data_IF_296041066003
#
_entry.id   IF_296041066003
#
_cell.length_a   1.000
_cell.length_b   1.000
_cell.length_c   1.000
_cell.angle_alpha   90.00
_cell.angle_beta   90.00
_cell.angle_gamma   90.00
#
_symmetry.space_group_name_H-M   'P 1'
#
loop_
_entity.id
_entity.type
_entity.pdbx_description
1 polymer ?
#
# COMPACT_ATOMS: atom_id res chain seq x y z
N UNK A 1 -8.01 -18.82 27.45
CA UNK A 1 -6.61 -19.36 26.37
C UNK A 1 -7.91 -19.00 25.21
N UNK A 2 -7.73 -17.80 24.51
CA UNK A 2 -8.38 -17.61 23.10
C UNK A 2 -7.76 -18.15 22.06
N UNK A 3 -7.74 -19.16 21.24
CA UNK A 3 -6.98 -19.40 20.23
C UNK A 3 -7.39 -18.84 18.95
N UNK A 4 -6.31 -18.00 18.62
CA UNK A 4 -6.53 -17.06 17.85
C UNK A 4 -6.14 -18.04 16.26
N UNK A 5 -7.32 -17.97 15.39
CA UNK A 5 -7.49 -18.74 14.70
C UNK A 5 -6.46 -18.68 12.92
N UNK A 6 -5.30 -19.66 12.55
CA UNK A 6 -4.86 -19.76 12.29
C UNK A 6 -4.28 -18.70 11.23
N UNK A 7 -5.61 -18.58 10.51
CA UNK A 7 -5.52 -17.46 9.61
C UNK A 7 -5.12 -16.07 9.76
N UNK A 8 -5.64 -15.63 11.05
CA UNK A 8 -5.23 -14.42 11.74
C UNK A 8 -3.79 -14.55 11.72
N UNK A 9 -3.28 -15.59 12.07
CA UNK A 9 -1.73 -15.85 12.86
C UNK A 9 -0.94 -15.65 11.73
N UNK A 10 -1.50 -16.39 10.34
CA UNK A 10 -0.73 -16.14 9.34
C UNK A 10 -1.00 -15.01 8.22
N UNK A 11 -2.20 -13.84 7.90
CA UNK A 11 -2.08 -12.87 7.92
C UNK A 11 -1.61 -11.79 8.33
N UNK A 12 -1.53 -12.24 10.07
CA UNK A 12 -0.57 -10.98 10.50
C UNK A 12 0.81 -11.38 9.80
N UNK A 13 1.32 -12.78 9.82
CA UNK A 13 2.79 -12.80 9.86
C UNK A 13 3.25 -12.54 8.10
N UNK A 14 2.35 -12.25 7.18
CA UNK A 14 2.30 -11.86 5.86
C UNK A 14 2.19 -10.36 6.07
N UNK A 15 1.36 -9.63 6.90
CA UNK A 15 1.67 -7.91 6.92
C UNK A 15 2.60 -7.66 7.83
N UNK A 16 3.38 -8.04 8.70
CA UNK A 16 4.69 -7.96 8.94
C UNK A 16 5.69 -8.35 8.00
N UNK A 17 5.83 -9.37 7.58
CA UNK A 17 6.65 -10.25 6.70
C UNK A 17 6.40 -8.36 5.15
N UNK A 18 5.18 -8.31 4.66
CA UNK A 18 5.59 -7.28 3.62
C UNK A 18 6.12 -5.80 4.56
N UNK A 19 6.21 -5.62 5.70
CA UNK A 19 6.09 -4.15 6.42
C UNK A 19 7.46 -4.47 7.00
N UNK A 20 8.47 -5.43 6.93
CA UNK A 20 9.73 -6.07 7.11
C UNK A 20 10.92 -5.62 6.00
N UNK A 21 10.16 -5.67 4.98
CA UNK A 21 10.79 -5.65 3.46
C UNK A 21 10.61 -4.57 3.45
N UNK A 22 9.63 -3.93 3.24
CA UNK A 22 9.56 -2.24 3.01
C UNK A 22 10.51 -1.16 4.19
N UNK A 23 10.81 -1.65 5.34
CA UNK A 23 11.45 -1.19 6.62
C UNK A 23 13.09 -1.60 5.63
N UNK A 24 13.36 -3.11 5.84
CA UNK A 24 14.64 -3.25 5.38
C UNK A 24 15.22 -2.23 4.42
N UNK A 25 14.57 -2.46 3.07
CA UNK A 25 15.00 -1.52 1.77
C UNK A 25 14.91 -0.53 2.14
N UNK A 26 13.72 0.60 2.95
CA UNK A 26 14.17 1.74 3.09
C UNK A 26 15.63 2.00 4.13
N UNK A 27 15.77 1.18 4.96
CA UNK A 27 16.98 1.35 6.03
C UNK A 27 18.31 1.10 5.52
N UNK A 28 18.37 0.16 4.03
CA UNK A 28 19.47 0.29 3.60
C UNK A 28 19.63 1.40 2.71
N UNK A 29 19.04 1.85 1.77
CA UNK A 29 18.98 2.99 1.18
C UNK A 29 19.14 4.22 1.87
N UNK A 30 18.72 4.44 3.17
CA UNK A 30 18.92 5.73 4.01
C UNK A 30 20.38 5.83 4.33
N UNK A 31 21.02 3.94 4.54
CA UNK A 31 22.55 4.00 4.95
C UNK A 31 23.61 3.92 3.76
N UNK A 32 23.09 3.45 2.53
CA UNK A 32 24.39 3.60 1.66
C UNK A 32 24.12 4.71 0.48
N UNK A 33 23.30 5.50 0.45
CA UNK A 33 23.03 6.76 -0.77
C UNK A 33 23.31 8.19 0.51
N UNK A 34 23.34 8.65 -0.57
CA UNK A 34 23.12 10.65 -0.22
C UNK A 34 22.18 10.72 -0.55
N UNK A 35 21.56 11.76 0.01
CA UNK A 35 19.55 12.56 -0.02
C UNK A 35 19.93 13.24 -1.70
N UNK A 36 18.80 12.75 -2.45
CA UNK A 36 18.60 13.05 -3.80
C UNK A 36 20.02 12.08 -4.67
N UNK A 37 20.67 11.65 -4.47
CA UNK A 37 21.82 10.69 -5.15
C UNK A 37 20.79 9.44 -5.89
N UNK A 38 20.96 9.36 -6.98
CA UNK A 38 20.38 8.38 -7.90
C UNK A 38 21.69 7.28 -8.59
N UNK A 39 21.59 6.22 -8.60
CA UNK A 39 22.43 4.87 -9.15
C UNK A 39 21.52 4.31 -9.97
N UNK A 40 21.69 4.25 -11.24
CA UNK A 40 21.43 3.29 -12.24
C UNK A 40 21.20 1.74 -12.53
N UNK A 41 20.62 1.03 -12.23
CA UNK A 41 20.55 0.26 -12.16
C UNK A 41 20.08 -0.46 -13.57
N UNK A 42 18.93 -0.54 -14.37
CA UNK A 42 18.66 -0.26 -15.74
C UNK A 42 18.77 0.85 -16.43
N UNK A 43 20.24 1.14 -17.09
CA UNK A 43 20.26 2.62 -17.86
C UNK A 43 18.87 2.41 -18.77
N UNK A 44 18.57 3.86 -18.29
CA UNK A 44 17.41 4.51 -19.64
C UNK A 44 15.92 3.54 -19.22
N UNK A 45 15.83 3.12 -17.94
CA UNK A 45 14.59 2.34 -17.41
C UNK A 45 14.51 2.60 -15.83
N UNK A 46 15.43 2.65 -15.13
CA UNK A 46 15.16 2.03 -13.91
C UNK A 46 16.83 2.58 -12.96
N UNK A 47 16.20 3.75 -12.04
CA UNK A 47 17.35 3.94 -10.85
C UNK A 47 16.61 3.43 -9.95
N UNK A 48 18.03 3.20 -8.66
CA UNK A 48 17.71 3.36 -7.31
C UNK A 48 17.83 5.10 -6.84
N UNK A 49 17.12 5.50 -6.42
CA UNK A 49 17.23 6.92 -5.96
C UNK A 49 17.13 7.09 -4.41
N UNK A 50 17.97 8.10 -3.99
CA UNK A 50 17.17 8.67 -2.22
C UNK A 50 16.48 9.74 -1.69
N UNK A 51 15.28 9.74 -1.86
CA UNK A 51 13.87 10.86 -2.08
C UNK A 51 13.46 10.37 -0.57
N UNK A 52 13.39 11.83 0.14
CA UNK A 52 12.25 11.92 1.54
C UNK A 52 11.15 12.58 1.03
N UNK A 53 10.12 11.82 1.14
CA UNK A 53 8.64 12.26 0.48
C UNK A 53 8.05 13.39 1.89
N UNK A 54 7.34 14.31 2.00
CA UNK A 54 6.93 14.53 2.86
C UNK A 54 5.15 14.53 2.55
N UNK A 55 4.62 14.05 1.53
CA UNK A 55 3.58 13.70 1.52
C UNK A 55 3.35 14.64 -0.05
N UNK A 56 4.04 15.61 -0.59
CA UNK A 56 3.92 16.09 -1.45
C UNK A 56 3.48 15.71 -3.44
N UNK A 57 3.00 14.39 -3.11
CA UNK A 57 3.01 13.33 -4.80
C UNK A 57 1.62 14.40 -5.33
N UNK A 58 2.37 14.48 -6.28
CA UNK A 58 1.52 15.29 -7.70
C UNK A 58 1.20 17.05 -7.03
N UNK A 59 2.43 17.65 -6.67
CA UNK A 59 2.06 18.63 -5.99
C UNK A 59 0.78 19.21 -5.04
N UNK A 60 0.15 17.80 -4.64
CA UNK A 60 -0.88 17.99 -4.10
C UNK A 60 -0.31 18.41 -2.46
N UNK A 61 -0.97 19.59 -1.56
CA UNK A 61 -0.16 20.49 -0.79
C UNK A 61 1.17 20.75 -0.41
N UNK A 62 1.68 20.81 -1.72
CA UNK A 62 3.33 21.51 -2.11
C UNK A 62 3.41 23.08 -1.58
N UNK A 63 2.22 23.64 -1.87
CA UNK A 63 2.30 25.14 -0.98
C UNK A 63 1.50 25.51 0.64
N UNK A 64 1.24 23.95 1.00
CA UNK A 64 0.82 23.98 2.35
C UNK A 64 2.44 23.77 3.35
N UNK A 65 2.00 24.01 4.60
CA UNK A 65 2.74 24.87 5.52
C UNK A 65 3.41 22.84 5.80
N UNK A 66 4.90 22.57 6.29
CA UNK A 66 4.97 21.13 6.81
C UNK A 66 4.44 20.59 7.58
N UNK A 67 4.18 21.15 8.51
CA UNK A 67 3.60 20.78 9.57
C UNK A 67 2.15 20.31 9.35
N UNK A 68 1.24 21.10 7.97
CA UNK A 68 -0.05 20.61 8.14
C UNK A 68 0.38 19.65 7.31
N UNK A 69 1.34 18.88 6.01
CA UNK A 69 1.27 17.86 5.59
C UNK A 69 2.06 16.91 6.17
N UNK A 70 2.55 16.79 7.49
CA UNK A 70 3.00 15.71 8.46
C UNK A 70 2.00 15.48 8.96
N UNK A 71 0.51 16.17 9.75
CA UNK A 71 -0.23 16.34 10.36
C UNK A 71 -1.26 15.63 9.42
N UNK A 72 -1.74 16.21 8.24
CA UNK A 72 -2.57 15.90 7.24
C UNK A 72 -2.13 13.89 6.78
N UNK A 73 -1.34 13.82 6.51
CA UNK A 73 -0.97 12.50 6.21
C UNK A 73 -0.48 11.21 7.06
N UNK A 74 -0.19 11.45 8.50
CA UNK A 74 -0.45 10.77 9.60
C UNK A 74 -1.73 10.04 9.90
N UNK A 75 -3.00 11.44 10.09
CA UNK A 75 -3.87 11.41 10.50
C UNK A 75 -4.57 10.58 8.98
N UNK A 76 -4.48 10.42 7.89
CA UNK A 76 -5.32 9.96 6.59
C UNK A 76 -4.53 8.04 6.62
N UNK A 77 -3.21 8.63 7.00
CA UNK A 77 -2.65 6.88 7.25
C UNK A 77 -3.19 6.01 8.47
N UNK A 78 -3.23 7.12 9.60
CA UNK A 78 -4.41 6.24 10.50
C UNK A 78 -5.76 5.83 9.96
N UNK A 79 -6.66 7.18 9.90
CA UNK A 79 -7.88 6.73 9.21
C UNK A 79 -7.88 5.75 8.31
N UNK A 80 -7.36 5.54 7.35
CA UNK A 80 -7.14 4.56 6.15
C UNK A 80 -6.72 3.11 6.96
N UNK A 81 -5.44 3.04 7.81
CA UNK A 81 -5.64 1.46 8.63
C UNK A 81 -6.63 1.14 9.47
N UNK A 82 -7.61 2.17 10.27
CA UNK A 82 -8.74 2.15 10.95
C UNK A 82 -9.59 1.77 9.64
N UNK A 83 -10.20 1.92 8.43
CA UNK A 83 -11.04 1.81 8.09
C UNK A 83 -11.02 0.07 7.60
N UNK A 84 -9.60 -0.30 6.86
CA UNK A 84 -8.93 -1.44 6.52
C UNK A 84 -9.06 -2.69 7.64
N UNK A 85 -9.12 -2.27 8.73
CA UNK A 85 -9.24 -3.12 10.00
C UNK A 85 -10.67 -3.57 9.99
N UNK A 86 -11.41 -2.07 10.32
CA UNK A 86 -13.19 -2.49 9.85
C UNK A 86 -13.38 -3.63 8.89
N UNK A 87 -13.15 -3.25 7.52
CA UNK A 87 -13.28 -4.32 6.37
C UNK A 87 -12.55 -5.43 6.71
N UNK A 88 -11.61 -5.70 7.23
CA UNK A 88 -11.26 -6.79 7.18
C UNK A 88 -11.96 -7.68 8.60
N UNK A 89 -12.46 -7.51 9.29
CA UNK A 89 -13.41 -7.85 10.41
C UNK A 89 -14.69 -8.25 9.79
N UNK A 90 -14.82 -7.58 8.83
CA UNK A 90 -16.03 -7.96 8.15
C UNK A 90 -16.19 -8.78 7.12
N UNK A 91 -15.08 -9.31 6.49
CA UNK A 91 -14.30 -10.13 5.85
C UNK A 91 -15.21 -11.72 5.93
N UNK A 92 -15.75 -12.63 5.32
CA UNK A 92 -16.11 -13.77 5.45
C UNK A 92 -14.70 -14.89 5.73
N UNK A 93 -14.51 -15.49 6.75
CA UNK A 93 -13.93 -16.33 6.77
C UNK A 93 -13.08 -17.57 5.76
N UNK A 94 -14.21 -17.45 5.14
CA UNK A 94 -13.99 -18.40 3.43
C UNK A 94 -13.26 -17.35 2.38
N UNK A 95 -13.36 -15.82 2.24
CA UNK A 95 -13.21 -14.95 1.40
C UNK A 95 -11.74 -14.83 1.76
N UNK A 96 -10.64 -15.67 1.61
CA UNK A 96 -9.34 -15.58 1.21
C UNK A 96 -8.94 -14.61 0.39
N UNK A 97 -9.24 -14.61 -0.75
CA UNK A 97 -8.28 -13.55 -1.50
C UNK A 97 -8.88 -12.19 -0.94
N UNK A 98 -9.99 -11.60 -0.59
CA UNK A 98 -10.18 -10.21 0.41
C UNK A 98 -9.53 -10.05 1.11
N UNK A 99 -9.09 -10.97 2.25
CA UNK A 99 -8.55 -11.05 3.14
C UNK A 99 -6.66 -10.78 2.82
N UNK A 100 -6.12 -11.09 1.89
CA UNK A 100 -5.16 -11.23 1.61
C UNK A 100 -4.86 -9.53 0.84
N UNK A 101 -5.77 -9.57 0.19
CA UNK A 101 -6.03 -8.01 -0.43
C UNK A 101 -5.96 -7.18 0.37
N UNK A 102 -6.85 -6.88 1.66
CA UNK A 102 -6.63 -6.23 2.65
C UNK A 102 -5.69 -5.96 3.29
N UNK A 103 -4.83 -7.25 4.01
CA UNK A 103 -3.68 -7.74 4.71
C UNK A 103 -2.25 -6.89 3.97
N UNK A 104 -2.63 -6.65 2.23
CA UNK A 104 -1.35 -6.28 1.41
C UNK A 104 -1.49 -4.94 1.35
N UNK A 105 -2.72 -4.27 1.52
CA UNK A 105 -2.93 -2.52 1.62
C UNK A 105 -2.52 -2.77 2.62
N UNK A 106 -2.74 -3.14 4.18
CA UNK A 106 -2.68 -2.58 5.21
C UNK A 106 -1.20 -2.38 5.91
N UNK A 107 -0.53 -3.62 4.85
CA UNK A 107 0.74 -3.95 5.05
C UNK A 107 1.91 -2.59 4.72
N UNK A 108 1.41 -2.20 3.62
CA UNK A 108 1.96 -0.95 2.65
C UNK A 108 1.64 0.08 3.41
N UNK A 109 0.29 0.15 4.05
CA UNK A 109 0.26 1.14 4.91
C UNK A 109 0.95 1.53 6.28
N UNK A 110 1.26 0.34 6.82
CA UNK A 110 1.76 0.44 8.23
C UNK A 110 3.17 0.73 8.16
N UNK A 111 3.87 0.23 6.65
CA UNK A 111 5.13 0.67 6.44
C UNK A 111 5.43 1.97 6.20
N UNK A 112 4.62 2.89 5.38
CA UNK A 112 4.56 4.26 5.27
C UNK A 112 4.11 5.09 6.25
N UNK A 113 3.02 4.18 7.15
CA UNK A 113 3.18 5.35 8.64
C UNK A 113 4.35 5.65 9.50
N UNK A 114 5.48 4.19 9.27
CA UNK A 114 6.12 3.96 10.32
C UNK A 114 6.96 5.07 10.12
N UNK A 115 7.91 5.45 9.16
CA UNK A 115 8.21 6.10 8.28
C UNK A 115 7.84 7.89 8.61
N UNK A 116 6.70 8.29 8.89
CA UNK A 116 5.93 9.59 9.17
C UNK A 116 5.95 9.44 10.38
N UNK A 117 5.87 8.60 11.33
CA UNK A 117 6.41 8.46 12.77
C UNK A 117 7.28 9.07 12.77
N UNK A 118 8.90 8.34 12.81
CA UNK A 118 10.09 8.28 12.86
C UNK A 118 10.54 9.56 12.51
N UNK A 119 10.47 9.34 10.98
CA UNK A 119 11.22 10.92 10.18
C UNK A 119 10.12 12.12 9.66
N UNK A 120 8.90 11.89 10.02
CA UNK A 120 7.86 13.17 10.00
C UNK A 120 7.62 13.03 7.74
N UNK A 121 8.57 12.13 7.28
CA UNK A 121 8.14 12.27 5.67
C UNK A 121 8.56 10.61 5.43
N UNK A 122 8.09 9.93 3.98
CA UNK A 122 8.62 8.60 3.60
C UNK A 122 9.86 8.65 2.77
N UNK A 123 10.91 7.50 2.67
CA UNK A 123 11.78 7.06 2.30
C UNK A 123 11.35 6.59 1.23
N UNK A 124 11.35 7.11 -0.61
CA UNK A 124 11.34 6.89 -1.84
C UNK A 124 12.61 6.68 -2.64
N UNK A 125 12.56 5.35 -3.24
CA UNK A 125 13.65 5.02 -3.88
C UNK A 125 13.74 4.30 -5.12
N UNK A 126 12.39 3.78 -5.74
CA UNK A 126 12.36 2.87 -6.85
C UNK A 126 11.53 4.46 -7.75
N UNK A 127 12.82 4.91 -8.85
CA UNK A 127 12.79 5.53 -9.65
C UNK A 127 12.99 4.91 -10.96
N UNK A 128 11.81 4.66 -12.11
CA UNK A 128 11.49 4.33 -13.54
C UNK A 128 11.04 5.64 -14.20
N UNK A 129 11.80 5.72 -15.32
CA UNK A 129 11.50 6.61 -16.10
C UNK A 129 12.07 6.02 -17.68
N UNK A 130 11.67 6.89 -18.28
CA UNK A 130 11.60 6.51 -20.17
C UNK A 130 12.08 8.10 -20.82
N UNK A 131 13.20 7.95 -21.53
CA UNK A 131 13.29 9.12 -22.35
C UNK A 131 13.55 10.60 -21.64
N UNK A 132 13.92 10.37 -20.05
CA UNK A 132 14.19 11.57 -19.02
C UNK A 132 12.71 11.70 -18.46
N UNK A 133 11.78 11.25 -18.90
CA UNK A 133 10.00 11.50 -18.11
C UNK A 133 10.21 10.20 -16.64
N UNK A 134 10.25 11.06 -15.70
CA UNK A 134 10.69 10.26 -14.63
C UNK A 134 8.90 9.62 -14.46
N UNK A 135 8.68 8.42 -13.47
CA UNK A 135 7.52 8.04 -12.84
C UNK A 135 7.78 8.78 -11.43
N UNK A 136 6.94 9.41 -10.29
CA UNK A 136 7.00 9.53 -9.33
C UNK A 136 7.65 8.23 -8.61
N UNK A 137 8.83 8.58 -7.93
CA UNK A 137 9.35 7.52 -6.96
C UNK A 137 8.57 7.42 -5.85
N UNK A 138 8.53 5.68 -5.47
CA UNK A 138 7.78 5.33 -4.84
C UNK A 138 8.36 4.19 -3.98
N UNK A 139 8.38 2.97 -3.02
CA UNK A 139 8.92 2.43 -2.15
C UNK A 139 8.02 1.06 -2.14
N UNK A 140 8.22 0.17 -1.28
CA UNK A 140 7.74 -1.65 -1.48
C UNK A 140 5.96 -1.30 -0.47
N UNK A 141 5.93 -0.23 0.55
CA UNK A 141 4.96 0.11 0.86
C UNK A 141 3.70 0.64 -0.17
N UNK A 142 4.15 1.69 -0.83
CA UNK A 142 3.49 2.13 -2.52
C UNK A 142 3.05 0.69 -3.32
N UNK A 143 3.99 0.12 -3.57
CA UNK A 143 3.88 -1.11 -4.66
C UNK A 143 2.68 -2.33 -3.73
N UNK A 144 2.82 -2.56 -2.64
CA UNK A 144 2.23 -3.31 -1.92
C UNK A 144 0.38 -2.93 -1.82
N UNK A 145 0.10 -1.36 -1.68
CA UNK A 145 -0.85 -0.72 -1.97
C UNK A 145 -1.73 -0.51 -2.87
N UNK A 146 -1.14 -0.27 -3.58
CA UNK A 146 -1.20 -0.29 -5.87
C UNK A 146 -1.33 -1.42 -5.58
N UNK A 147 -0.82 -2.72 -5.62
CA UNK A 147 -1.12 -4.03 -6.08
C UNK A 147 -2.28 -4.94 -4.95
N UNK A 148 -2.38 -4.29 -4.15
CA UNK A 148 -3.78 -4.82 -2.88
C UNK A 148 -5.07 -3.82 -3.59
N UNK A 149 -4.84 -2.34 -4.08
CA UNK A 149 -5.96 -1.89 -4.55
C UNK A 149 -6.40 -2.39 -5.74
N UNK A 150 -5.58 -2.89 -6.84
CA UNK A 150 -5.53 -3.29 -8.15
C UNK A 150 -6.60 -4.59 -7.48
N UNK A 151 -6.08 -5.40 -6.87
CA UNK A 151 -6.72 -7.09 -6.46
C UNK A 151 -8.11 -6.56 -6.29
N UNK A 152 -8.33 -5.48 -5.60
CA UNK A 152 -9.66 -5.54 -4.96
C UNK A 152 -10.81 -5.24 -5.89
N UNK A 153 -10.19 -4.00 -6.92
CA UNK A 153 -10.93 -3.56 -7.97
C UNK A 153 -11.11 -5.12 -9.06
N UNK A 154 -10.47 -6.08 -9.25
CA UNK A 154 -10.70 -7.33 -9.61
C UNK A 154 -11.64 -8.34 -8.94
N UNK A 155 -11.25 -7.99 -7.83
CA UNK A 155 -12.43 -9.42 -7.00
C UNK A 155 -13.76 -8.62 -6.94
N UNK A 156 -14.10 -7.04 -6.88
CA UNK A 156 -15.59 -6.48 -7.16
C UNK A 156 -16.41 -6.88 -8.49
N UNK A 157 -14.90 -6.65 -9.97
CA UNK A 157 -15.54 -6.92 -10.92
C UNK A 157 -16.00 -8.32 -11.57
N UNK A 158 -15.29 -9.35 -11.00
CA UNK A 158 -15.58 -10.55 -10.66
C UNK A 158 -16.83 -11.05 -9.97
N UNK A 159 -16.80 -10.19 -8.85
CA UNK A 159 -17.92 -10.67 -8.15
C UNK A 159 -19.13 -10.19 -8.48
N UNK A 160 -19.32 -9.10 -9.17
CA UNK A 160 -20.64 -8.22 -9.94
C UNK A 160 -20.59 -9.15 -11.35
N UNK A 161 -20.16 -10.16 -11.83
CA UNK A 161 -20.02 -11.03 -12.68
C UNK A 161 -20.96 -12.20 -12.44
N UNK A 162 -20.73 -12.87 -11.57
CA UNK A 162 -21.26 -13.76 -10.76
C UNK A 162 -22.66 -13.55 -10.53
N UNK A 163 -22.86 -12.28 -9.36
CA UNK A 163 -24.03 -11.54 -9.64
C UNK A 163 -25.13 -11.33 -10.91
N UNK A 164 -24.75 -11.26 -11.73
CA UNK A 164 -25.14 -10.90 -13.26
C UNK A 164 -26.08 -12.26 -14.01
N UNK A 165 -24.95 -13.15 -13.56
CA UNK A 165 -25.18 -14.25 -13.97
C UNK A 165 -25.93 -15.13 -13.45
N UNK A 166 -26.46 -14.48 -12.47
CA UNK A 166 -27.25 -15.22 -11.27
C UNK A 166 -28.75 -14.88 -10.65
N UNK A 167 -29.74 -13.95 -12.21
CA UNK A 167 -31.00 -13.59 -11.69
C UNK A 167 -31.29 -13.89 -13.09
N UNK A 168 -32.81 -14.16 -13.31
CA UNK A 168 -33.78 -15.06 -12.68
C UNK A 168 -34.14 -16.63 -13.42
N UNK A 169 -33.94 -17.43 -12.64
CA UNK A 169 -34.91 -18.81 -13.75
C UNK A 169 -36.58 -18.78 -13.02
N UNK A 170 -37.32 -18.47 -13.83
CA UNK A 170 -38.49 -18.35 -13.88
C UNK A 170 -39.74 -17.62 -12.38
N UNK A 171 -40.52 -16.55 -12.64
CA UNK A 171 -40.97 -16.01 -11.88
C UNK A 171 -42.91 -16.62 -12.96
N UNK A 172 -43.07 -17.90 -13.44
CA UNK A 172 -44.46 -17.90 -13.78
C UNK A 172 -45.03 -19.17 -12.67
N UNK A 173 -46.00 -18.34 -11.71
CA UNK A 173 -46.84 -18.99 -11.09
C UNK A 173 -48.30 -18.17 -11.22
N UNK A 174 -48.45 -19.45 -12.43
CA UNK A 174 -50.33 -19.06 -12.63
C UNK A 174 -51.05 -19.99 -11.26
#
# INVERSE_FOLDING_TARGET
>A
MTFIPRRYAMLAAYTVFLVMVDQLTKASIARTMRLHESIPVIPGFFNLTYIRNPGAAFGLLASSSSGFRMVFFLLTSLFAIGLLMTIFFRLRPTDWWGQITVATILGGAIGNLIDRIRYGEVIDFLDFYIDGYHWPAFNIADTAISLGVCSLFILFACDKRKSHCAIPEHRSEL
#
